data_IF_123518318401
#
_entry.id   IF_123518318401
#
_cell.length_a   1.000
_cell.length_b   1.000
_cell.length_c   1.000
_cell.angle_alpha   90.00
_cell.angle_beta   90.00
_cell.angle_gamma   90.00
#
_symmetry.space_group_name_H-M   'P 1'
#
loop_
_entity.id
_entity.type
_entity.pdbx_description
1 polymer ?
#
# COMPACT_ATOMS: atom_id res chain seq x y z
N UNK A 1 -1.73 -14.22 11.13
CA UNK A 1 -0.86 -15.35 11.79
C UNK A 1 0.14 -15.48 11.18
N UNK A 2 0.37 -15.44 9.58
CA UNK A 2 1.27 -15.53 8.87
C UNK A 2 2.56 -14.38 9.59
N UNK A 3 1.98 -13.20 9.04
CA UNK A 3 3.39 -12.13 9.44
C UNK A 3 4.41 -12.36 10.96
N UNK A 4 3.27 -12.70 12.10
CA UNK A 4 3.87 -13.55 13.32
C UNK A 4 4.88 -14.29 13.35
N UNK A 5 4.83 -15.40 12.31
CA UNK A 5 5.77 -16.16 11.83
C UNK A 5 6.39 -15.77 11.19
N UNK A 6 6.35 -15.05 10.19
CA UNK A 6 7.66 -13.88 9.44
C UNK A 6 8.81 -13.39 10.24
N UNK A 7 7.80 -13.36 11.51
CA UNK A 7 8.35 -12.19 12.31
C UNK A 7 9.56 -12.94 13.03
N UNK A 8 8.80 -14.01 13.80
CA UNK A 8 9.88 -14.79 14.49
C UNK A 8 11.02 -15.79 13.78
N UNK A 9 10.91 -15.64 12.55
CA UNK A 9 11.94 -16.36 11.05
C UNK A 9 12.98 -15.40 11.19
N UNK A 10 12.67 -14.30 10.55
CA UNK A 10 13.65 -13.04 10.55
C UNK A 10 13.81 -12.76 12.05
N UNK A 11 13.86 -12.66 13.00
CA UNK A 11 14.39 -13.25 14.28
C UNK A 11 15.37 -13.90 14.73
N UNK A 12 14.94 -15.11 13.85
CA UNK A 12 16.06 -15.63 14.10
C UNK A 12 17.51 -15.85 12.92
N UNK A 13 16.81 -15.87 11.78
CA UNK A 13 17.63 -16.03 10.32
C UNK A 13 17.83 -14.51 9.83
N UNK A 14 17.46 -13.32 10.33
CA UNK A 14 17.69 -12.45 9.54
C UNK A 14 16.96 -11.38 8.68
N UNK A 15 16.77 -10.42 8.33
CA UNK A 15 15.43 -9.49 7.39
C UNK A 15 16.21 -9.93 5.97
N UNK A 16 17.33 -10.60 5.84
CA UNK A 16 17.92 -10.87 4.40
C UNK A 16 17.16 -11.94 3.80
N UNK A 17 16.29 -11.85 2.53
CA UNK A 17 15.17 -13.03 1.78
C UNK A 17 16.32 -13.84 1.29
N UNK A 18 17.64 -13.85 0.69
CA UNK A 18 18.46 -14.12 -0.28
C UNK A 18 18.12 -13.51 -1.54
N UNK A 19 17.28 -12.27 -1.89
CA UNK A 19 17.14 -11.66 -3.52
C UNK A 19 18.48 -10.97 -2.94
N UNK A 20 19.49 -10.53 -3.23
CA UNK A 20 20.60 -9.48 -3.43
C UNK A 20 19.97 -8.15 -3.97
N UNK A 21 18.88 -8.00 -4.89
CA UNK A 21 17.94 -6.83 -4.55
C UNK A 21 17.62 -6.10 -3.97
N UNK A 22 17.17 -6.87 -2.35
CA UNK A 22 16.63 -6.39 -1.39
C UNK A 22 17.77 -6.20 -0.07
N UNK A 23 19.20 -6.61 -0.23
CA UNK A 23 20.27 -6.74 0.32
C UNK A 23 20.56 -5.44 0.62
N UNK A 24 20.22 -4.38 0.01
CA UNK A 24 20.74 -2.63 -0.28
C UNK A 24 19.65 -2.13 0.93
N UNK A 25 19.86 -0.45 1.54
CA UNK A 25 19.11 0.15 1.98
C UNK A 25 18.20 1.08 1.00
N UNK A 26 18.44 1.27 -0.11
CA UNK A 26 17.79 1.60 -1.11
C UNK A 26 16.56 0.95 -1.30
N UNK A 27 15.16 1.58 -1.05
CA UNK A 27 14.12 1.12 -1.29
C UNK A 27 13.42 0.68 -2.38
N UNK A 28 12.99 -0.33 -2.91
CA UNK A 28 11.81 -0.59 -4.21
C UNK A 28 11.56 0.54 -4.43
N UNK A 29 10.86 1.66 -3.79
CA UNK A 29 10.38 2.88 -3.91
C UNK A 29 10.62 3.74 -4.63
N UNK A 30 12.52 3.64 -4.59
CA UNK A 30 13.16 4.49 -5.49
C UNK A 30 12.71 4.68 -7.17
N UNK A 31 12.56 3.21 -7.54
CA UNK A 31 12.48 2.99 -8.98
C UNK A 31 10.76 3.49 -9.14
N UNK A 32 10.23 3.67 -8.15
CA UNK A 32 8.94 3.87 -8.56
C UNK A 32 8.21 5.06 -9.58
N UNK A 33 8.82 6.32 -9.59
CA UNK A 33 8.99 7.23 -10.52
C UNK A 33 9.39 6.97 -11.74
N UNK A 34 10.39 6.02 -12.42
CA UNK A 34 10.69 5.58 -13.54
C UNK A 34 9.88 4.73 -13.47
N UNK A 35 9.07 3.49 -13.42
CA UNK A 35 7.93 2.85 -13.57
C UNK A 35 6.65 3.35 -13.80
N UNK A 36 6.58 4.63 -13.12
CA UNK A 36 5.03 5.72 -13.48
C UNK A 36 5.55 5.87 -14.79
N UNK A 37 6.68 6.58 -15.36
CA UNK A 37 6.59 7.19 -16.33
C UNK A 37 6.84 6.50 -17.42
N UNK A 38 7.26 4.81 -17.33
CA UNK A 38 7.23 4.06 -18.35
C UNK A 38 5.55 3.32 -18.40
N UNK A 39 5.00 3.29 -17.48
CA UNK A 39 3.54 2.77 -17.29
C UNK A 39 2.40 4.38 -18.25
N UNK A 40 3.33 5.55 -18.49
CA UNK A 40 2.24 6.60 -18.78
C UNK A 40 1.99 7.71 -17.31
N UNK A 41 1.91 7.49 -16.35
CA UNK A 41 1.73 8.37 -15.37
C UNK A 41 0.93 7.93 -14.03
N UNK A 42 1.28 8.85 -13.09
CA UNK A 42 0.30 8.07 -11.68
C UNK A 42 -1.17 7.63 -12.48
N UNK A 43 -2.15 8.15 -13.04
CA UNK A 43 -3.01 7.94 -13.40
C UNK A 43 -3.37 7.12 -13.59
N UNK A 44 -2.77 6.28 -15.00
CA UNK A 44 -2.21 4.39 -15.17
C UNK A 44 -2.69 3.62 -13.80
N UNK A 45 -1.54 3.98 -13.15
CA UNK A 45 -1.30 3.08 -11.97
C UNK A 45 -2.93 3.10 -11.12
N UNK A 46 -3.61 4.53 -10.49
CA UNK A 46 -4.71 4.43 -10.31
C UNK A 46 -5.93 3.63 -10.69
N UNK A 47 -6.13 3.72 -12.07
CA UNK A 47 -7.20 2.94 -12.74
C UNK A 47 -6.42 1.54 -12.84
N UNK A 48 -4.98 1.25 -12.36
CA UNK A 48 -5.05 -0.46 -12.20
C UNK A 48 -5.47 -0.63 -10.70
N UNK A 49 -4.90 0.25 -9.73
CA UNK A 49 -5.34 0.60 -8.39
C UNK A 49 -7.23 0.01 -8.35
N UNK A 50 -7.84 0.90 -8.43
CA UNK A 50 -9.36 0.63 -9.02
C UNK A 50 -9.64 -0.82 -9.25
N UNK A 51 -9.02 -1.11 -10.59
CA UNK A 51 -9.26 -2.87 -11.02
C UNK A 51 -9.01 -3.56 -9.96
N UNK A 52 -7.75 -3.54 -9.07
CA UNK A 52 -8.03 -4.68 -8.35
C UNK A 52 -8.82 -4.46 -6.83
N UNK A 53 -9.72 -3.16 -6.59
CA UNK A 53 -10.65 -2.74 -6.21
C UNK A 53 -11.82 -3.67 -6.30
N UNK A 54 -11.95 -3.62 -7.83
CA UNK A 54 -13.29 -3.68 -7.96
C UNK A 54 -13.64 -5.17 -8.12
N UNK A 55 -12.27 -6.13 -8.07
CA UNK A 55 -12.17 -7.28 -7.88
C UNK A 55 -11.97 -7.94 -6.45
N UNK A 56 -12.18 -7.13 -5.76
CA UNK A 56 -12.05 -7.31 -4.49
C UNK A 56 -10.38 -7.94 -3.92
N UNK A 57 -9.41 -7.67 -4.69
CA UNK A 57 -8.16 -7.60 -4.11
C UNK A 57 -7.37 -6.38 -3.26
N UNK A 58 -7.94 -6.69 -2.30
CA UNK A 58 -7.48 -5.09 -1.13
C UNK A 58 -6.05 -4.90 -1.03
N UNK A 59 -5.30 -5.98 -1.08
CA UNK A 59 -4.01 -5.90 -1.00
C UNK A 59 -3.59 -5.14 -2.09
N UNK A 60 -3.13 -5.87 -3.28
CA UNK A 60 -2.92 -5.71 -4.54
C UNK A 60 -3.31 -3.72 -5.06
N UNK A 61 -4.72 -3.43 -4.48
CA UNK A 61 -5.46 -2.36 -4.25
C UNK A 61 -4.26 -1.47 -3.26
N UNK A 62 -4.08 -1.49 -2.36
CA UNK A 62 -3.28 -1.07 -1.48
C UNK A 62 -1.93 -0.18 -2.01
N UNK A 63 -1.20 -1.98 -2.64
CA UNK A 63 0.22 -1.85 -3.15
C UNK A 63 0.13 -1.00 -4.52
N UNK A 64 -0.48 -0.66 -5.15
CA UNK A 64 -0.84 0.24 -6.44
C UNK A 64 -1.19 1.40 -5.88
N UNK A 65 -2.50 1.58 -5.23
CA UNK A 65 -2.32 3.07 -4.49
C UNK A 65 -0.98 3.70 -4.00
N UNK A 66 -0.42 2.85 -3.29
CA UNK A 66 0.83 3.62 -2.76
C UNK A 66 2.19 4.17 -3.62
N UNK A 67 1.85 2.97 -4.60
CA UNK A 67 3.05 3.44 -5.78
C UNK A 67 2.87 4.83 -6.35
N UNK A 68 1.48 5.50 -6.38
CA UNK A 68 0.83 6.31 -7.01
C UNK A 68 0.92 7.36 -6.03
N UNK A 69 0.77 7.15 -4.95
CA UNK A 69 0.73 8.40 -3.72
C UNK A 69 2.37 8.76 -3.33
N UNK A 70 3.00 8.01 -3.72
CA UNK A 70 4.57 8.26 -3.72
C UNK A 70 5.21 9.00 -4.76
N UNK A 71 4.95 9.02 -5.93
CA UNK A 71 5.39 10.20 -6.94
C UNK A 71 4.11 11.58 -6.66
N UNK A 72 2.81 11.40 -6.05
CA UNK A 72 1.79 12.11 -5.78
C UNK A 72 0.75 12.21 -4.59
N UNK A 73 1.31 12.98 -3.39
CA UNK A 73 1.11 12.17 -2.19
C UNK A 73 -0.12 13.00 -2.37
N UNK A 74 -1.24 14.31 -2.99
CA UNK A 74 -2.01 14.32 -2.87
C UNK A 74 -3.20 14.16 -3.53
N UNK A 75 -3.05 12.93 -4.57
CA UNK A 75 -3.35 12.50 -5.31
C UNK A 75 -4.68 12.08 -4.74
N UNK A 76 -5.87 12.64 -5.24
CA UNK A 76 -7.02 12.46 -4.62
C UNK A 76 -8.06 10.79 -4.67
N UNK A 77 -7.60 10.63 -6.32
CA UNK A 77 -8.14 9.41 -6.42
C UNK A 77 -6.90 7.80 -6.11
N UNK A 78 -6.25 8.24 -5.79
CA UNK A 78 -5.19 7.37 -5.04
C UNK A 78 -5.82 7.29 -3.82
N UNK A 79 -5.81 8.45 -2.53
CA UNK A 79 -6.04 8.40 -1.78
C UNK A 79 -7.49 7.78 -1.63
N UNK A 80 -8.90 7.92 -2.49
CA UNK A 80 -9.88 7.85 -1.95
C UNK A 80 -9.37 5.95 -2.33
N UNK A 81 -8.85 5.14 -3.06
CA UNK A 81 -8.78 3.61 -3.69
C UNK A 81 -8.22 3.20 -2.44
N UNK A 82 -6.88 3.87 -1.62
CA UNK A 82 -6.14 3.24 -0.58
C UNK A 82 -7.10 3.22 0.21
N UNK A 83 -8.20 4.67 0.72
CA UNK A 83 -9.44 4.29 1.81
C UNK A 83 -10.06 3.34 1.76
N UNK A 84 -10.58 2.84 0.36
CA UNK A 84 -11.69 1.81 0.20
C UNK A 84 -11.41 0.49 0.05
N UNK A 85 -9.79 0.38 -0.33
CA UNK A 85 -9.34 -1.02 0.10
C UNK A 85 -8.77 -1.10 1.52
N UNK A 86 -8.25 -0.38 2.22
CA UNK A 86 -8.53 -0.61 3.72
C UNK A 86 -9.50 -1.14 4.23
N UNK A 87 -10.68 -0.29 4.20
CA UNK A 87 -12.27 -0.45 4.38
C UNK A 87 -12.51 -1.99 3.96
N UNK A 88 -12.32 -2.21 2.95
CA UNK A 88 -12.30 -3.36 2.05
C UNK A 88 -11.35 -4.57 2.83
N UNK A 89 -10.35 -4.65 3.49
CA UNK A 89 -9.68 -5.63 4.09
C UNK A 89 -9.85 -5.81 5.40
N UNK A 90 -10.92 -4.20 6.42
CA UNK A 90 -10.93 -4.34 7.15
C UNK A 90 -12.43 -5.08 7.68
N UNK A 91 -13.44 -5.18 6.91
CA UNK A 91 -14.27 -5.94 6.81
C UNK A 91 -13.79 -7.58 6.57
N UNK A 92 -12.96 -7.95 6.36
CA UNK A 92 -12.20 -9.51 6.01
C UNK A 92 -11.32 -9.92 7.22
N UNK A 93 -10.96 -8.80 8.16
CA UNK A 93 -9.95 -9.10 9.43
C UNK A 93 -10.62 -9.91 10.47
N UNK A 94 -10.13 -10.69 10.78
CA UNK A 94 -10.67 -11.44 12.23
C UNK A 94 -9.35 -10.92 13.39
N UNK A 95 -8.49 -10.36 12.87
CA UNK A 95 -7.07 -10.21 13.99
C UNK A 95 -6.77 -8.69 14.38
N UNK A 96 -7.25 -8.65 15.99
CA UNK A 96 -7.17 -7.34 16.75
C UNK A 96 -6.33 -6.60 16.45
N UNK A 97 -4.72 -6.66 15.76
CA UNK A 97 -3.60 -6.31 15.69
C UNK A 97 -3.73 -5.57 14.36
N UNK A 98 -4.28 -6.69 13.57
CA UNK A 98 -4.10 -6.35 11.97
C UNK A 98 -5.35 -5.11 11.93
N UNK A 99 -6.14 -5.23 12.97
CA UNK A 99 -7.78 -4.07 12.72
C UNK A 99 -6.82 -3.00 13.42
N UNK A 100 -6.18 -3.16 14.26
CA UNK A 100 -5.71 -1.72 14.78
C UNK A 100 -4.96 -0.88 13.73
N UNK A 101 -3.82 -1.59 13.14
CA UNK A 101 -3.57 -0.58 11.54
C UNK A 101 -4.16 -0.32 10.44
N UNK A 102 -5.24 -1.12 10.36
CA UNK A 102 -5.92 -0.45 9.35
C UNK A 102 -7.03 0.33 9.55
N UNK A 103 -7.44 0.53 10.93
CA UNK A 103 -8.05 1.62 11.40
C UNK A 103 -7.22 2.57 11.28
N UNK A 104 -6.07 3.19 11.87
CA UNK A 104 -4.68 3.94 11.87
C UNK A 104 -5.01 4.28 10.48
N UNK A 105 -4.88 3.05 9.05
CA UNK A 105 -4.50 4.08 7.73
C UNK A 105 -5.41 4.30 7.82
N UNK A 106 -7.09 4.00 7.85
CA UNK A 106 -8.42 4.84 7.32
C UNK A 106 -8.06 6.05 8.18
N UNK A 107 -7.76 6.14 9.53
CA UNK A 107 -7.94 7.46 9.97
C UNK A 107 -7.28 8.13 8.78
N UNK A 108 -5.62 7.92 9.12
CA UNK A 108 -4.85 8.85 8.39
C UNK A 108 -5.13 9.50 6.55
N UNK A 109 -5.81 8.31 6.28
CA UNK A 109 -5.96 8.58 4.80
C UNK A 109 -7.41 9.59 4.97
N UNK A 110 -8.22 9.13 5.72
CA UNK A 110 -9.21 10.30 5.84
C UNK A 110 -8.44 11.82 5.82
N UNK A 111 -8.01 11.67 6.38
CA UNK A 111 -7.33 13.32 7.29
C UNK A 111 -6.83 13.81 6.19
N UNK A 112 -6.13 13.16 5.68
CA UNK A 112 -5.49 13.45 4.14
C UNK A 112 -6.68 14.02 2.99
N UNK A 113 -7.30 13.66 2.89
CA UNK A 113 -8.12 13.37 2.02
C UNK A 113 -9.19 14.84 2.56
N UNK A 114 -9.72 15.00 4.11
CA UNK A 114 -10.25 16.41 4.36
C UNK A 114 -9.23 17.66 4.31
N UNK A 115 -7.87 17.13 4.28
CA UNK A 115 -7.50 18.44 3.64
C UNK A 115 -6.97 18.66 2.46
N UNK A 116 -7.23 17.94 1.49
CA UNK A 116 -7.26 18.03 -0.04
C UNK A 116 -7.98 18.92 -0.46
N UNK A 117 -9.76 18.65 0.22
CA UNK A 117 -10.48 19.05 -0.28
C UNK A 117 -10.84 20.66 0.45
N UNK A 118 -10.36 20.96 1.43
CA UNK A 118 -10.13 22.69 1.68
C UNK A 118 -9.32 23.55 0.63
#
# INVERSE_FOLDING_TARGET
MAWTVRGIFEGYMGWFDGNPATMYSIPPADVYPDLLELAGGAEVVVTLAQRYLAADDAIRALHAADIALKADPDNVAALAVRLSALQLQLRSSANSNETGWLQFGITETQGRLDAAGQ
#
